data_IF_063420132379
#
_entry.id   IF_063420132379
#
_cell.length_a   1.000
_cell.length_b   1.000
_cell.length_c   1.000
_cell.angle_alpha   90.00
_cell.angle_beta   90.00
_cell.angle_gamma   90.00
#
_symmetry.space_group_name_H-M   'P 1'
#
loop_
_entity.id
_entity.type
_entity.pdbx_description
1 polymer ?
#
# COMPACT_ATOMS: atom_id res chain seq x y z
N UNK A 1 -6.82 15.44 -15.29
CA UNK A 1 -4.95 15.71 -15.55
C UNK A 1 -5.00 15.18 -13.44
N UNK A 2 -4.26 14.26 -14.02
CA UNK A 2 -3.74 13.05 -12.84
C UNK A 2 -2.60 13.93 -12.01
N UNK A 3 -2.80 13.75 -10.54
CA UNK A 3 -2.10 14.75 -9.77
C UNK A 3 -0.41 14.13 -9.85
N UNK A 4 0.94 15.02 -9.55
CA UNK A 4 1.95 14.21 -9.48
C UNK A 4 2.29 13.08 -8.73
N UNK A 5 3.43 12.06 -9.24
CA UNK A 5 3.40 10.94 -8.27
C UNK A 5 4.03 11.51 -7.05
N UNK A 6 3.49 11.86 -5.75
CA UNK A 6 4.23 11.90 -4.75
C UNK A 6 5.50 10.55 -4.17
N UNK A 7 6.54 11.10 -3.83
CA UNK A 7 7.82 10.11 -3.71
C UNK A 7 7.03 9.25 -2.60
N UNK A 8 7.47 7.99 -2.86
CA UNK A 8 6.94 6.85 -1.18
C UNK A 8 7.88 7.19 0.00
N UNK A 9 8.95 8.10 -0.38
CA UNK A 9 9.52 8.15 1.09
C UNK A 9 9.17 9.98 1.48
N UNK A 10 7.85 10.13 1.17
CA UNK A 10 7.33 11.76 1.53
C UNK A 10 6.40 11.59 2.71
N UNK A 11 6.52 12.56 3.36
CA UNK A 11 6.06 12.52 4.95
C UNK A 11 4.07 12.63 4.33
N UNK A 12 3.57 11.79 5.68
CA UNK A 12 2.34 11.84 5.71
C UNK A 12 1.45 13.27 5.72
N UNK A 13 2.05 14.20 5.91
CA UNK A 13 1.53 15.73 6.33
C UNK A 13 1.41 16.46 4.80
N UNK A 14 2.45 15.73 4.06
CA UNK A 14 2.37 16.29 2.42
C UNK A 14 1.18 15.48 1.53
N UNK A 15 0.95 14.16 2.05
CA UNK A 15 -0.33 14.02 1.50
C UNK A 15 -1.20 14.08 1.94
N UNK A 16 -1.59 14.70 3.37
CA UNK A 16 -2.52 15.21 4.18
C UNK A 16 -3.07 16.35 3.48
N UNK A 17 -1.83 17.16 2.98
CA UNK A 17 -2.00 18.52 2.40
C UNK A 17 -2.35 18.51 1.01
N UNK A 18 -1.72 17.44 0.35
CA UNK A 18 -2.31 17.59 -1.29
C UNK A 18 -3.47 16.77 -1.46
N UNK A 19 -3.95 16.06 -0.82
CA UNK A 19 -5.32 15.54 -0.35
C UNK A 19 -6.53 16.00 -0.24
N UNK A 20 -6.01 16.78 1.13
CA UNK A 20 -7.17 17.49 1.98
C UNK A 20 -7.54 16.31 2.92
N UNK A 21 -6.75 15.48 2.93
CA UNK A 21 -7.26 14.07 3.99
C UNK A 21 -7.21 14.52 5.31
N UNK A 22 -8.23 13.64 5.92
CA UNK A 22 -8.48 14.02 7.69
C UNK A 22 -8.05 12.39 8.32
N UNK A 23 -7.88 12.25 9.64
CA UNK A 23 -7.16 11.38 10.12
C UNK A 23 -7.96 9.89 10.04
N UNK A 24 -9.25 10.58 10.06
CA UNK A 24 -10.19 9.40 9.94
C UNK A 24 -10.42 8.69 8.60
N UNK A 25 -10.24 9.43 7.80
CA UNK A 25 -9.97 8.92 6.46
C UNK A 25 -8.42 8.15 5.93
N UNK A 26 -7.48 8.68 6.65
CA UNK A 26 -6.23 8.18 6.94
C UNK A 26 -6.34 6.92 7.42
N UNK A 27 -6.82 6.88 8.60
CA UNK A 27 -6.64 5.54 9.30
C UNK A 27 -8.19 4.19 8.33
N UNK A 28 -9.14 4.92 7.89
CA UNK A 28 -9.44 3.89 6.33
C UNK A 28 -9.00 3.59 5.36
N UNK A 29 -7.82 3.87 4.87
CA UNK A 29 -7.24 4.14 3.41
C UNK A 29 -5.59 2.87 3.83
N UNK A 30 -5.48 3.61 4.76
CA UNK A 30 -4.07 2.34 5.55
C UNK A 30 -4.60 1.20 6.45
N UNK A 31 -5.94 0.91 6.63
CA UNK A 31 -6.84 -0.44 7.14
C UNK A 31 -6.66 -1.16 5.40
N UNK A 32 -7.32 -0.42 4.40
CA UNK A 32 -7.28 -1.24 3.13
C UNK A 32 -6.02 -1.71 2.77
N UNK A 33 -5.34 -0.32 2.72
CA UNK A 33 -3.35 -0.99 2.85
C UNK A 33 -3.01 -2.10 3.48
N UNK A 34 -3.02 -2.25 4.93
CA UNK A 34 -3.10 -3.44 5.57
C UNK A 34 -3.57 -4.50 4.96
N UNK A 35 -5.17 -4.91 4.69
CA UNK A 35 -5.49 -5.93 4.29
C UNK A 35 -4.79 -6.61 2.88
N UNK A 36 -4.78 -5.32 1.75
CA UNK A 36 -3.84 -5.61 0.66
C UNK A 36 -2.14 -6.27 0.87
N UNK A 37 -1.89 -5.65 1.93
CA UNK A 37 -0.46 -6.55 2.11
C UNK A 37 -0.85 -8.08 2.82
N UNK A 38 -1.71 -7.62 4.18
CA UNK A 38 -2.03 -9.26 4.45
C UNK A 38 -2.32 -10.16 3.07
N UNK A 39 -3.18 -9.89 2.40
CA UNK A 39 -3.63 -10.86 0.71
C UNK A 39 -1.92 -10.88 0.39
N UNK A 40 -1.05 -10.00 0.14
CA UNK A 40 0.38 -10.12 -0.69
C UNK A 40 0.91 -11.25 0.21
N UNK A 41 0.89 -11.36 1.81
CA UNK A 41 1.53 -12.18 2.79
C UNK A 41 1.21 -12.86 2.64
N UNK A 42 -0.29 -13.71 2.26
CA UNK A 42 -0.88 -14.82 2.69
C UNK A 42 -1.04 -15.36 1.21
N UNK A 43 -0.36 -15.33 0.38
CA UNK A 43 -0.41 -15.73 -0.98
C UNK A 43 1.35 -15.93 -1.66
N UNK A 44 1.78 -16.52 -1.82
CA UNK A 44 3.07 -17.10 -2.00
C UNK A 44 3.36 -16.92 -3.89
N UNK A 45 2.22 -17.06 -4.40
CA UNK A 45 2.66 -16.69 -5.72
C UNK A 45 2.93 -15.49 -6.02
N UNK A 46 2.79 -14.20 -5.09
CA UNK A 46 3.08 -12.95 -5.20
C UNK A 46 4.74 -12.87 -4.90
N UNK A 47 5.37 -13.48 -4.70
CA UNK A 47 6.41 -13.39 -3.99
C UNK A 47 7.03 -13.34 -5.90
N UNK A 48 8.69 -12.68 -5.48
CA UNK A 48 9.52 -12.76 -6.64
C UNK A 48 10.09 -14.62 -7.02
N UNK A 49 10.16 -14.84 -8.06
CA UNK A 49 10.96 -16.01 -8.56
C UNK A 49 11.58 -16.57 -7.47
N UNK A 50 12.38 -15.70 -7.24
CA UNK A 50 13.95 -15.59 -6.13
C UNK A 50 13.09 -15.83 -4.93
N UNK A 51 12.56 -15.35 -4.72
CA UNK A 51 11.72 -15.34 -2.97
C UNK A 51 10.68 -16.99 -3.08
N UNK A 52 10.03 -17.23 -4.32
CA UNK A 52 9.18 -18.18 -4.35
C UNK A 52 10.16 -19.77 -4.30
N UNK A 53 11.57 -19.73 -4.66
CA UNK A 53 12.20 -20.71 -4.35
C UNK A 53 12.79 -21.07 -3.23
N UNK A 54 13.02 -20.24 -2.33
CA UNK A 54 13.02 -19.91 -0.80
C UNK A 54 12.48 -19.22 -0.46
N UNK A 55 11.60 -19.15 0.62
CA UNK A 55 9.95 -18.30 0.83
C UNK A 55 11.05 -17.88 2.20
N UNK A 56 10.87 -16.86 2.61
CA UNK A 56 11.54 -16.06 3.73
C UNK A 56 10.60 -16.30 4.75
N UNK A 57 10.64 -16.52 6.13
CA UNK A 57 9.87 -16.16 6.97
C UNK A 57 9.06 -15.00 7.23
N UNK A 58 7.86 -15.62 7.27
CA UNK A 58 6.67 -14.73 7.36
C UNK A 58 6.97 -13.85 8.44
N UNK A 59 6.72 -12.36 8.55
CA UNK A 59 6.29 -11.67 7.41
C UNK A 59 7.07 -11.03 5.99
N UNK A 60 6.21 -11.50 5.01
CA UNK A 60 7.66 -10.97 3.56
C UNK A 60 7.94 -9.42 3.65
N UNK A 61 8.57 -9.12 2.95
CA UNK A 61 9.33 -7.58 2.78
C UNK A 61 8.97 -7.23 1.64
N UNK A 62 8.66 -5.99 1.37
CA UNK A 62 8.35 -5.15 0.46
C UNK A 62 9.41 -5.67 -1.06
N UNK A 63 10.52 -5.69 -0.65
CA UNK A 63 11.53 -6.34 -1.70
C UNK A 63 11.45 -7.20 -2.31
N UNK A 64 10.65 -8.51 -1.35
CA UNK A 64 10.72 -9.89 -1.90
C UNK A 64 9.45 -10.05 -2.52
N UNK A 65 8.35 -8.90 -2.67
CA UNK A 65 7.28 -9.06 -3.39
C UNK A 65 7.31 -8.32 -4.72
N UNK A 66 7.13 -9.22 -5.83
CA UNK A 66 7.37 -9.06 -7.09
C UNK A 66 6.73 -7.90 -7.68
N UNK A 67 7.08 -7.07 -7.99
CA UNK A 67 6.29 -5.43 -8.51
C UNK A 67 4.94 -5.86 -9.28
N UNK A 68 4.66 -7.26 -10.34
CA UNK A 68 3.66 -7.50 -10.71
C UNK A 68 2.49 -7.51 -9.93
N UNK A 69 2.74 -8.61 -8.53
CA UNK A 69 1.70 -8.87 -7.15
C UNK A 69 1.73 -6.77 -6.86
N UNK A 70 2.80 -6.41 -6.62
CA UNK A 70 2.42 -4.91 -5.96
C UNK A 70 1.92 -4.14 -7.07
N UNK A 71 1.36 -4.04 -7.88
CA UNK A 71 0.82 -3.42 -8.86
C UNK A 71 -0.43 -4.30 -9.20
N UNK A 72 -0.87 -5.21 -8.68
CA UNK A 72 -1.75 -5.59 -9.10
C UNK A 72 -2.92 -5.71 -7.53
N UNK A 73 -1.87 -5.83 -6.67
CA UNK A 73 -2.48 -5.04 -5.67
C UNK A 73 -3.24 -3.78 -5.14
N UNK A 74 -2.78 -3.28 -5.82
CA UNK A 74 -2.63 -1.26 -5.67
C UNK A 74 -4.01 -1.63 -6.20
N UNK A 75 -4.31 -2.07 -8.18
CA UNK A 75 -5.35 -2.00 -8.18
C UNK A 75 -7.04 -2.62 -7.72
N UNK A 76 -6.46 -3.62 -6.97
CA UNK A 76 -7.58 -4.82 -6.53
C UNK A 76 -7.68 -3.62 -5.25
N UNK A 77 -7.14 -3.05 -4.63
CA UNK A 77 -7.28 -1.91 -3.30
C UNK A 77 -8.04 -0.73 -3.76
N UNK A 78 -7.47 -0.41 -5.34
CA UNK A 78 -8.19 1.08 -5.90
C UNK A 78 -9.59 0.48 -5.96
N UNK A 79 -9.97 -0.58 -6.89
CA UNK A 79 -10.99 -0.77 -7.21
C UNK A 79 -12.32 -1.68 -5.87
N UNK A 80 -11.61 -2.35 -5.01
CA UNK A 80 -12.52 -2.50 -3.67
C UNK A 80 -12.83 -1.37 -2.98
N UNK A 81 -11.95 -0.26 -2.91
CA UNK A 81 -11.98 0.75 -1.90
C UNK A 81 -13.74 1.64 -1.92
N UNK A 82 -14.37 1.58 -0.72
CA UNK A 82 -15.38 2.67 -0.95
C UNK A 82 -15.47 3.81 -1.87
N UNK A 83 -16.70 4.25 -1.90
CA UNK A 83 -16.57 5.23 -2.41
C UNK A 83 -15.89 6.82 -2.05
N UNK A 84 -16.33 6.79 -0.67
CA UNK A 84 -15.75 8.01 -0.21
C UNK A 84 -14.12 7.67 0.27
N UNK A 85 -13.14 6.92 0.01
CA UNK A 85 -11.79 6.37 0.29
C UNK A 85 -11.25 6.40 -1.65
N UNK A 86 -12.50 5.84 -2.80
CA UNK A 86 -12.42 5.88 -4.26
C UNK A 86 -11.98 7.52 -4.69
N UNK A 87 -12.33 7.98 -4.43
CA UNK A 87 -11.90 9.50 -4.92
C UNK A 87 -10.38 9.90 -4.66
N UNK A 88 -10.26 10.22 -3.33
CA UNK A 88 -8.88 9.80 -3.15
C UNK A 88 -7.61 9.46 -3.76
N UNK A 89 -8.00 8.04 -3.65
CA UNK A 89 -7.38 7.28 -4.87
C UNK A 89 -7.49 7.58 -6.42
N UNK A 90 -8.89 8.58 -6.53
CA UNK A 90 -8.86 8.97 -8.11
C UNK A 90 -8.25 10.15 -8.31
N UNK A 91 -7.74 10.58 -7.18
CA UNK A 91 -6.52 12.07 -7.63
C UNK A 91 -5.70 11.39 -7.60
N UNK A 92 -4.65 10.52 -7.11
CA UNK A 92 -3.88 9.67 -7.07
C UNK A 92 -3.53 8.91 -8.34
N UNK A 93 -4.56 8.68 -9.16
CA UNK A 93 -4.82 8.11 -10.50
C UNK A 93 -3.26 8.44 -11.30
N UNK A 94 -2.57 7.78 -12.30
CA UNK A 94 -1.88 8.60 -13.12
C UNK A 94 -1.93 7.09 -14.05
N UNK A 95 -2.15 7.48 -15.27
CA UNK A 95 -1.98 6.44 -16.76
C UNK A 95 -0.72 6.60 -16.89
N UNK A 96 -0.07 5.78 -16.98
CA UNK A 96 1.61 5.41 -17.58
C UNK A 96 1.15 4.93 -19.29
N UNK A 97 2.18 5.08 -20.09
CA UNK A 97 2.08 4.60 -21.39
C UNK A 97 1.72 3.06 -21.51
N UNK A 98 2.19 1.98 -20.37
CA UNK A 98 1.98 0.35 -20.09
C UNK A 98 1.22 0.05 -19.40
N UNK A 99 0.63 0.66 -18.28
CA UNK A 99 -0.74 0.59 -17.34
C UNK A 99 -1.08 1.54 -16.62
N UNK A 100 -2.44 1.75 -15.87
CA UNK A 100 -2.65 2.33 -14.64
C UNK A 100 -2.39 2.06 -13.56
N UNK A 101 -1.58 3.03 -13.31
CA UNK A 101 -1.23 3.25 -11.48
C UNK A 101 -1.38 4.08 -10.27
N UNK A 102 -1.35 3.65 -9.77
CA UNK A 102 -1.88 4.64 -8.51
C UNK A 102 -0.67 5.03 -7.35
N UNK A 103 -0.67 6.37 -7.10
CA UNK A 103 0.92 6.94 -6.38
C UNK A 103 -0.06 6.39 -4.91
N UNK A 104 -1.27 6.75 -4.91
CA UNK A 104 -1.46 7.36 -3.11
C UNK A 104 -2.03 5.57 -2.85
N UNK A 105 -2.31 4.70 -3.38
CA UNK A 105 -2.52 3.51 -2.55
C UNK A 105 -1.02 2.34 -3.04
N UNK A 106 -0.11 2.81 -3.60
CA UNK A 106 0.93 2.89 -3.43
C UNK A 106 1.94 3.12 -2.16
N UNK A 107 1.79 4.14 -2.31
CA UNK A 107 2.24 5.11 -0.72
C UNK A 107 1.82 4.27 0.08
N UNK A 108 0.47 4.01 0.37
CA UNK A 108 -0.07 3.41 1.65
C UNK A 108 0.01 2.17 1.74
N UNK A 109 0.45 1.45 0.56
CA UNK A 109 0.93 -0.05 0.73
C UNK A 109 2.47 -0.32 1.26
N UNK A 110 3.07 1.26 0.61
CA UNK A 110 4.77 0.86 1.27
C UNK A 110 4.30 1.31 2.62
N UNK A 111 4.02 2.06 3.21
CA UNK A 111 4.06 2.46 4.79
C UNK A 111 3.16 1.51 5.27
N UNK A 112 2.39 0.68 5.05
CA UNK A 112 1.96 -0.23 5.92
C UNK A 112 2.62 -0.98 6.02
N UNK A 113 3.60 -1.76 4.99
CA UNK A 113 5.09 -2.52 5.42
C UNK A 113 5.61 -2.11 6.20
N UNK A 114 6.67 -0.52 6.13
CA UNK A 114 7.19 -0.03 7.47
C UNK A 114 6.97 0.39 8.53
N UNK A 115 5.49 0.34 8.99
CA UNK A 115 4.58 0.63 10.62
C UNK A 115 4.90 -0.98 10.99
N UNK A 116 4.73 -1.86 10.57
CA UNK A 116 4.76 -3.08 11.35
C UNK A 116 5.96 -3.28 12.23
N UNK A 117 7.22 -2.78 11.62
CA UNK A 117 8.16 -2.74 12.55
C UNK A 117 8.00 -1.66 14.02
N UNK A 118 7.11 -1.22 14.35
CA UNK A 118 6.51 -0.37 15.14
C UNK A 118 5.10 -1.29 15.90
N UNK A 119 4.28 -1.56 14.96
CA UNK A 119 3.17 -2.39 15.90
C UNK A 119 3.12 -3.75 16.30
N UNK A 120 3.98 -4.36 15.64
CA UNK A 120 4.70 -5.53 16.60
C UNK A 120 5.40 -5.57 18.38
N UNK A 121 5.79 -4.06 18.54
CA UNK A 121 6.54 -3.82 19.31
C UNK A 121 5.23 -3.33 20.65
N UNK A 122 4.22 -2.49 19.96
CA UNK A 122 3.27 -1.78 20.80
C UNK A 122 2.34 -3.17 21.50
N UNK A 123 2.14 -3.71 20.55
CA UNK A 123 1.14 -5.02 21.06
C UNK A 123 1.21 -5.62 22.39
N UNK A 124 2.95 -5.91 22.05
CA UNK A 124 3.65 -7.20 23.29
C UNK A 124 3.57 -5.77 24.56
N UNK A 125 3.61 -4.54 24.53
CA UNK A 125 3.83 -3.85 26.01
C UNK A 125 2.41 -3.75 26.65
N UNK A 126 1.05 -4.79 26.13
CA UNK A 126 0.25 -4.87 26.85
C UNK A 126 0.21 -6.41 27.44
N UNK A 127 0.88 -6.85 28.61
CA UNK A 127 1.10 -7.54 29.03
C UNK A 127 1.83 -7.79 30.63
#
# INVERSE_FOLDING_TARGET
>A
MGSVPLAQSADKQVLFQRLGLTEQTHKLLLQEAQSARDSLSRNPLNLTDRSAVNPPRTPYKWDEISETAKHREILTVVNNAPPHTKYYYELGRYQTNVAEENWVARWYLWHSFRYRSVLVVMSLQSY
#
